data_IF_907554140415
#
_entry.id   IF_907554140415
#
_cell.length_a   1.000
_cell.length_b   1.000
_cell.length_c   1.000
_cell.angle_alpha   90.00
_cell.angle_beta   90.00
_cell.angle_gamma   90.00
#
_symmetry.space_group_name_H-M   'P 1'
#
loop_
_entity.id
_entity.type
_entity.pdbx_description
1 polymer ?
#
# COMPACT_ATOMS: atom_id res chain seq x y z
N UNK A 1 7.02 -23.94 -19.75
CA UNK A 1 7.10 -22.55 -20.00
C UNK A 1 6.15 -21.59 -19.73
N UNK A 2 6.44 -20.91 -18.66
CA UNK A 2 5.85 -20.25 -17.42
C UNK A 2 4.93 -18.95 -18.36
N UNK A 3 3.70 -19.15 -18.37
CA UNK A 3 2.86 -17.86 -19.09
C UNK A 3 3.23 -16.71 -17.98
N UNK A 4 4.43 -16.04 -18.41
CA UNK A 4 4.39 -14.85 -17.53
C UNK A 4 3.33 -13.86 -18.68
N UNK A 5 2.13 -14.07 -18.08
CA UNK A 5 0.84 -13.19 -18.18
C UNK A 5 1.36 -11.60 -18.78
N UNK A 6 1.25 -11.19 -20.18
CA UNK A 6 2.11 -9.62 -19.64
C UNK A 6 1.21 -9.11 -18.84
N UNK A 7 1.92 -7.88 -18.00
CA UNK A 7 1.21 -6.82 -16.69
C UNK A 7 0.16 -6.22 -17.92
N UNK A 8 -1.01 -6.35 -17.66
CA UNK A 8 -1.70 -5.10 -18.22
C UNK A 8 -1.17 -3.86 -18.64
N UNK A 9 -0.90 -3.25 -19.34
CA UNK A 9 -0.26 -2.40 -20.27
C UNK A 9 -1.41 -0.84 -20.89
N UNK A 10 -1.52 -0.18 -19.98
CA UNK A 10 -2.77 0.92 -20.39
C UNK A 10 -1.84 1.88 -21.55
N UNK A 11 -2.50 1.77 -22.92
CA UNK A 11 -2.50 2.19 -24.03
C UNK A 11 -2.51 4.27 -23.56
N UNK A 12 -1.39 5.24 -23.84
CA UNK A 12 -1.62 6.20 -23.86
C UNK A 12 -2.00 6.96 -25.53
N UNK A 13 -2.35 7.74 -25.36
CA UNK A 13 -2.49 8.70 -26.83
C UNK A 13 -1.53 9.58 -26.39
N UNK A 14 -0.86 9.96 -27.21
CA UNK A 14 0.50 11.33 -27.20
C UNK A 14 -0.65 12.46 -27.68
N UNK A 15 -1.54 12.21 -28.12
CA UNK A 15 -2.17 13.47 -28.94
C UNK A 15 -3.31 14.47 -27.87
N UNK A 16 -3.67 13.63 -26.71
CA UNK A 16 -4.77 13.56 -25.32
C UNK A 16 -4.43 12.82 -24.81
N UNK A 17 -5.20 13.64 -23.63
CA UNK A 17 -5.19 12.20 -22.39
C UNK A 17 -6.36 11.36 -22.42
N UNK A 18 -5.65 9.96 -21.86
CA UNK A 18 -6.60 8.84 -21.36
C UNK A 18 -7.20 8.47 -20.26
N UNK A 19 -8.23 8.27 -20.06
CA UNK A 19 -8.66 7.46 -19.03
C UNK A 19 -8.60 6.75 -18.79
N UNK A 20 -8.32 5.43 -17.49
CA UNK A 20 -7.85 4.42 -17.12
C UNK A 20 -9.37 4.07 -16.61
N UNK A 21 -9.59 2.25 -17.07
CA UNK A 21 -10.70 1.57 -16.16
C UNK A 21 -9.53 0.87 -15.12
N UNK A 22 -8.61 1.18 -13.79
CA UNK A 22 -8.07 -0.08 -13.05
C UNK A 22 -8.15 -1.46 -13.18
N UNK A 23 -9.39 -1.78 -13.88
CA UNK A 23 -10.40 -2.98 -13.56
C UNK A 23 -8.97 -4.08 -14.01
N UNK A 24 -8.39 -3.85 -14.87
CA UNK A 24 -7.63 -5.04 -15.70
C UNK A 24 -6.15 -5.00 -14.98
N UNK A 25 -5.58 -4.10 -13.54
CA UNK A 25 -4.86 -4.04 -12.81
C UNK A 25 -5.40 -5.07 -11.90
N UNK A 26 -6.50 -5.27 -11.62
CA UNK A 26 -7.01 -5.75 -10.42
C UNK A 26 -7.36 -7.28 -10.60
N UNK A 27 -7.32 -7.60 -12.03
CA UNK A 27 -7.54 -9.36 -12.59
C UNK A 27 -6.35 -10.09 -11.83
N UNK A 28 -4.99 -9.93 -12.27
CA UNK A 28 -4.02 -11.36 -12.21
C UNK A 28 -4.69 -11.30 -9.92
N UNK A 29 -4.41 -10.10 -9.22
CA UNK A 29 -4.03 -10.39 -8.40
C UNK A 29 -5.21 -11.47 -7.36
N UNK A 30 -6.91 -10.52 -7.92
CA UNK A 30 -8.16 -11.50 -7.99
C UNK A 30 -7.44 -13.09 -8.19
N UNK A 31 -7.17 -13.44 -9.59
CA UNK A 31 -7.20 -14.66 -10.45
C UNK A 31 -6.49 -15.45 -9.49
N UNK A 32 -4.91 -14.94 -8.97
CA UNK A 32 -3.86 -15.76 -7.52
C UNK A 32 -4.91 -16.08 -6.37
N UNK A 33 -5.44 -15.26 -5.85
CA UNK A 33 -6.66 -15.15 -4.89
C UNK A 33 -7.62 -16.69 -5.05
N UNK A 34 -8.26 -16.67 -6.33
CA UNK A 34 -8.80 -17.39 -6.16
C UNK A 34 -8.10 -18.96 -6.71
N UNK A 35 -6.63 -19.01 -7.00
CA UNK A 35 -6.11 -20.67 -7.35
C UNK A 35 -5.78 -20.61 -6.21
N UNK A 36 -5.26 -20.32 -4.70
CA UNK A 36 -4.98 -19.96 -3.64
C UNK A 36 -6.66 -20.99 -2.91
N UNK A 37 -7.21 -20.00 -2.89
CA UNK A 37 -8.72 -20.44 -2.82
C UNK A 37 -8.57 -22.06 -2.69
N UNK A 38 -8.78 -22.05 -4.11
CA UNK A 38 -9.43 -23.53 -4.91
C UNK A 38 -8.30 -24.83 -4.45
N UNK A 39 -6.51 -24.42 -4.00
CA UNK A 39 -6.30 -25.16 -3.61
C UNK A 39 -6.44 -25.51 -2.15
N UNK A 40 -7.10 -24.36 -1.41
CA UNK A 40 -7.42 -25.28 0.10
C UNK A 40 -8.17 -25.74 0.15
N UNK A 41 -9.56 -25.65 -0.54
CA UNK A 41 -10.71 -26.05 -1.03
C UNK A 41 -10.56 -27.55 -1.30
N UNK A 42 -9.14 -27.97 -2.36
CA UNK A 42 -9.22 -29.43 -2.86
C UNK A 42 -8.45 -30.23 -1.24
N UNK A 43 -7.51 -29.01 -0.29
CA UNK A 43 -7.32 -29.97 0.71
C UNK A 43 -7.98 -30.37 1.78
N UNK A 44 -9.38 -29.49 1.66
CA UNK A 44 -10.66 -29.83 2.57
C UNK A 44 -10.47 -29.17 4.23
N UNK A 45 -9.67 -27.64 3.41
CA UNK A 45 -9.49 -26.64 4.13
C UNK A 45 -10.11 -25.30 4.20
N UNK A 46 -11.30 -24.89 5.15
CA UNK A 46 -12.07 -23.84 5.43
C UNK A 46 -11.27 -22.59 4.44
N UNK A 47 -11.45 -22.06 3.27
CA UNK A 47 -11.52 -20.86 3.16
C UNK A 47 -11.44 -19.79 4.24
N UNK A 48 -10.41 -18.52 4.15
CA UNK A 48 -10.14 -17.23 5.18
C UNK A 48 -11.36 -16.66 5.29
N UNK A 49 -11.25 -16.52 6.39
CA UNK A 49 -12.60 -15.47 7.17
C UNK A 49 -12.20 -14.58 7.42
N UNK A 50 -12.98 -13.27 6.24
CA UNK A 50 -12.43 -11.40 6.49
C UNK A 50 -13.87 -10.99 7.56
N UNK A 51 -13.42 -10.82 8.67
CA UNK A 51 -14.32 -9.94 9.56
C UNK A 51 -14.21 -8.11 8.95
N UNK A 52 -16.18 -7.48 9.23
CA UNK A 52 -15.74 -6.34 8.88
C UNK A 52 -16.75 -5.60 10.06
N UNK A 53 -15.98 -4.70 10.74
CA UNK A 53 -16.60 -3.84 11.63
C UNK A 53 -17.48 -2.35 10.93
N UNK A 54 -18.20 -2.61 10.99
CA UNK A 54 -18.99 -1.15 11.00
C UNK A 54 -19.96 -0.33 11.73
N UNK A 55 -19.53 0.61 12.27
CA UNK A 55 -20.13 1.61 13.49
C UNK A 55 -20.70 2.80 12.76
N UNK A 56 -20.54 3.14 11.75
CA UNK A 56 -20.98 5.05 11.23
C UNK A 56 -22.41 4.65 10.71
N UNK A 57 -23.14 5.81 10.07
CA UNK A 57 -24.54 5.65 9.28
C UNK A 57 -24.68 5.99 8.09
N UNK A 58 -22.96 6.21 7.21
CA UNK A 58 -22.61 6.76 5.92
C UNK A 58 -22.86 5.65 4.84
N UNK A 59 -24.35 5.95 3.95
CA UNK A 59 -24.04 5.34 3.27
C UNK A 59 -23.38 4.65 2.48
N UNK A 60 -22.16 5.33 2.26
CA UNK A 60 -21.25 5.37 1.33
C UNK A 60 -20.20 3.80 1.94
N UNK A 61 -20.14 3.92 3.30
CA UNK A 61 -19.12 3.12 3.80
C UNK A 61 -20.20 1.57 3.76
N UNK A 62 -21.17 1.80 4.08
CA UNK A 62 -22.26 0.72 4.58
C UNK A 62 -22.18 -0.04 2.59
N UNK A 63 -22.42 0.77 1.89
CA UNK A 63 -21.85 0.38 0.11
C UNK A 63 -20.67 -0.34 0.00
N UNK A 64 -19.42 0.36 0.83
CA UNK A 64 -18.00 -0.28 0.17
C UNK A 64 -18.07 -1.92 1.08
N UNK A 65 -18.46 -1.67 2.50
CA UNK A 65 -18.68 -3.41 3.24
C UNK A 65 -19.54 -4.19 2.25
N UNK A 66 -20.44 -4.00 1.72
CA UNK A 66 -21.38 -4.97 1.09
C UNK A 66 -20.58 -5.63 -0.27
N UNK A 67 -20.20 -4.47 -0.65
CA UNK A 67 -18.48 -4.37 -2.31
C UNK A 67 -17.95 -5.17 -1.73
N UNK A 68 -16.96 -4.94 -0.64
CA UNK A 68 -15.90 -5.81 -0.36
C UNK A 68 -16.63 -7.60 -0.03
N UNK A 69 -17.80 -7.59 0.81
CA UNK A 69 -18.46 -9.09 0.92
C UNK A 69 -18.90 -9.61 -0.57
N UNK A 70 -19.05 -8.65 -1.47
CA UNK A 70 -19.75 -9.23 -2.86
C UNK A 70 -17.97 -9.94 -3.05
N UNK A 71 -17.25 -9.02 -3.05
CA UNK A 71 -15.68 -9.04 -3.39
C UNK A 71 -15.00 -10.55 -2.51
N UNK A 72 -14.91 -10.73 -1.82
CA UNK A 72 -14.65 -12.19 -0.79
C UNK A 72 -15.65 -13.30 -1.73
N UNK A 73 -17.07 -13.37 -1.43
CA UNK A 73 -17.79 -14.45 -2.06
C UNK A 73 -17.53 -14.53 -2.96
N UNK A 74 -17.00 -13.73 -4.48
CA UNK A 74 -16.67 -14.04 -5.44
C UNK A 74 -15.34 -14.24 -6.17
N UNK A 75 -14.17 -14.42 -5.11
CA UNK A 75 -13.08 -14.84 -4.92
C UNK A 75 -13.30 -16.65 -3.89
N UNK A 76 -13.95 -16.87 -3.49
CA UNK A 76 -14.54 -18.00 -2.91
C UNK A 76 -13.65 -18.26 -0.84
N UNK A 77 -13.72 -16.49 -0.87
CA UNK A 77 -13.45 -15.88 0.27
C UNK A 77 -14.84 -16.13 1.51
N UNK A 78 -14.56 -16.21 2.57
CA UNK A 78 -15.66 -15.79 3.98
C UNK A 78 -15.49 -14.62 4.23
N UNK A 79 -16.73 -13.99 4.43
CA UNK A 79 -16.92 -12.32 4.86
C UNK A 79 -18.26 -12.69 5.84
N UNK A 80 -17.95 -12.19 7.42
CA UNK A 80 -18.82 -11.29 8.05
C UNK A 80 -18.71 -9.82 7.76
N UNK A 81 -20.03 -9.35 8.25
CA UNK A 81 -20.44 -7.93 8.47
C UNK A 81 -20.35 -7.84 9.94
N UNK A 82 -19.95 -7.61 10.55
CA UNK A 82 -20.88 -6.99 12.06
C UNK A 82 -21.25 -5.33 11.97
N UNK A 83 -22.41 -5.33 11.90
CA UNK A 83 -22.97 -3.98 12.28
C UNK A 83 -23.31 -3.63 13.15
N UNK A 84 -22.27 -2.36 13.89
CA UNK A 84 -22.86 -1.74 15.73
C UNK A 84 -23.53 -0.47 15.56
N UNK A 85 -24.78 -0.72 16.09
CA UNK A 85 -25.68 0.57 16.45
C UNK A 85 -25.26 1.72 16.87
N UNK A 86 -24.16 1.41 18.02
CA UNK A 86 -23.35 2.04 18.90
C UNK A 86 -22.01 2.05 18.80
N UNK A 87 -21.33 3.19 18.34
CA UNK A 87 -19.41 3.69 17.93
C UNK A 87 -18.82 2.68 19.18
N UNK A 88 -19.68 3.05 20.38
CA UNK A 88 -18.74 2.50 21.62
C UNK A 88 -18.41 0.72 21.72
N UNK A 89 -19.43 -0.03 20.82
CA UNK A 89 -19.06 -0.88 21.17
C UNK A 89 -18.44 -1.92 20.35
N UNK A 90 -17.62 -1.02 19.37
CA UNK A 90 -16.85 -1.50 18.04
C UNK A 90 -15.42 -1.58 18.90
N UNK A 91 -14.87 -0.80 20.22
CA UNK A 91 -13.63 -1.49 20.62
C UNK A 91 -13.92 -2.83 21.13
N UNK A 92 -14.94 -3.64 22.10
CA UNK A 92 -15.38 -4.85 22.49
C UNK A 92 -15.18 -5.44 21.19
N UNK A 93 -15.86 -5.41 20.31
CA UNK A 93 -16.42 -6.36 19.01
C UNK A 93 -15.06 -6.87 18.29
N UNK A 94 -14.09 -5.40 18.64
CA UNK A 94 -12.62 -5.72 17.77
C UNK A 94 -12.09 -6.97 18.67
N UNK A 95 -12.03 -6.29 19.87
CA UNK A 95 -11.35 -7.57 20.94
C UNK A 95 -11.77 -8.62 20.75
N UNK A 96 -12.53 -9.19 20.42
CA UNK A 96 -13.58 -10.83 20.18
C UNK A 96 -12.96 -11.56 19.11
N UNK A 97 -12.90 -10.24 17.97
CA UNK A 97 -12.40 -10.70 16.59
C UNK A 97 -10.64 -10.55 16.77
N UNK A 98 -10.29 -10.26 17.44
CA UNK A 98 -9.13 -10.64 17.28
C UNK A 98 -8.68 -11.88 18.06
N UNK A 99 -9.26 -12.15 19.02
CA UNK A 99 -9.40 -13.41 20.03
C UNK A 99 -10.26 -14.69 19.26
N UNK A 100 -10.99 -14.84 17.89
CA UNK A 100 -11.49 -15.52 17.21
C UNK A 100 -10.85 -16.18 16.60
N UNK A 101 -9.93 -17.73 16.85
CA UNK A 101 -9.46 -18.45 15.92
C UNK A 101 -9.75 -18.58 15.02
N UNK A 102 -10.85 -18.52 14.68
CA UNK A 102 -11.87 -18.75 13.37
C UNK A 102 -11.46 -17.06 12.13
N UNK A 103 -11.30 -16.02 12.81
CA UNK A 103 -11.19 -15.11 12.18
C UNK A 103 -9.95 -14.66 11.76
N UNK A 104 -9.62 -14.70 10.36
CA UNK A 104 -8.44 -14.29 9.94
C UNK A 104 -7.66 -13.40 9.59
N UNK A 105 -8.71 -12.27 9.13
CA UNK A 105 -8.65 -10.89 8.89
C UNK A 105 -9.92 -10.05 9.20
N UNK A 106 -9.71 -8.73 10.05
CA UNK A 106 -10.72 -7.38 10.11
C UNK A 106 -9.74 -6.31 9.33
N UNK A 107 -11.30 -5.80 9.04
CA UNK A 107 -11.69 -4.71 8.00
C UNK A 107 -12.67 -3.70 9.25
N UNK A 108 -12.00 -2.33 9.18
CA UNK A 108 -12.68 -1.34 10.16
C UNK A 108 -12.96 -0.38 9.55
N UNK A 109 -14.02 -0.21 9.38
CA UNK A 109 -15.34 0.86 8.23
C UNK A 109 -14.87 2.34 9.16
N UNK A 110 -13.88 3.29 8.58
CA UNK A 110 -13.64 4.07 9.08
C UNK A 110 -14.56 5.26 8.55
N UNK A 111 -14.72 6.75 8.89
CA UNK A 111 -15.06 7.00 10.63
C UNK A 111 -15.58 5.68 11.50
N UNK A 112 -15.40 5.58 12.92
CA UNK A 112 -16.20 5.61 13.71
C UNK A 112 -16.64 6.38 14.44
N UNK A 113 -15.40 6.92 14.92
CA UNK A 113 -15.70 8.34 16.00
C UNK A 113 -14.93 9.29 15.25
N UNK A 114 -14.56 9.85 14.48
CA UNK A 114 -14.40 10.71 13.64
C UNK A 114 -12.81 11.60 14.01
N UNK A 115 -12.72 12.65 14.17
CA UNK A 115 -11.51 13.40 15.14
C UNK A 115 -11.99 13.64 16.64
N UNK A 116 -12.76 12.71 17.28
CA UNK A 116 -12.92 12.67 18.63
C UNK A 116 -11.00 12.48 19.25
N UNK A 117 -10.95 13.07 20.08
CA UNK A 117 -10.04 13.02 20.86
C UNK A 117 -9.63 11.55 21.60
N UNK A 118 -8.47 11.00 21.74
CA UNK A 118 -8.32 9.75 22.56
C UNK A 118 -6.84 9.83 23.58
N UNK A 119 -7.17 9.71 24.45
CA UNK A 119 -6.09 9.25 25.18
C UNK A 119 -4.55 8.60 24.89
N UNK A 120 -4.92 7.60 23.55
CA UNK A 120 -4.06 6.75 23.40
C UNK A 120 -3.03 7.42 21.70
N UNK A 121 -3.58 8.24 21.20
CA UNK A 121 -3.28 8.75 20.16
C UNK A 121 -4.23 10.16 19.38
N UNK A 122 -4.11 10.39 18.56
CA UNK A 122 -4.85 11.99 17.67
C UNK A 122 -6.29 11.45 17.75
N UNK A 123 -6.52 10.88 17.44
CA UNK A 123 -8.18 10.64 17.53
C UNK A 123 -8.36 9.01 18.08
N UNK A 124 -9.77 8.87 18.41
CA UNK A 124 -10.18 7.53 18.80
C UNK A 124 -10.16 6.48 17.85
N UNK A 125 -10.31 6.87 16.36
CA UNK A 125 -9.86 5.97 15.25
C UNK A 125 -8.81 5.41 15.09
N UNK A 126 -7.46 6.47 15.56
CA UNK A 126 -6.35 5.98 15.58
C UNK A 126 -6.06 4.79 16.29
N UNK A 127 -6.47 5.23 17.62
CA UNK A 127 -6.50 3.95 18.92
C UNK A 127 -6.97 2.79 18.38
N UNK A 128 -8.42 2.68 17.40
CA UNK A 128 -9.08 1.28 17.33
C UNK A 128 -7.98 0.86 16.19
N UNK A 129 -7.22 1.75 14.76
CA UNK A 129 -6.65 0.81 14.41
C UNK A 129 -5.28 0.10 15.05
N UNK A 130 -4.66 0.29 15.68
CA UNK A 130 -3.19 0.43 16.46
C UNK A 130 -3.79 -1.00 17.32
N UNK A 131 -5.03 -1.19 17.91
CA UNK A 131 -5.70 -1.93 18.44
C UNK A 131 -6.12 -3.49 17.36
N UNK A 132 -5.69 -3.34 16.17
CA UNK A 132 -6.24 -4.45 15.41
C UNK A 132 -5.31 -5.15 15.38
N UNK A 133 -5.35 -6.56 15.50
CA UNK A 133 -3.89 -7.34 15.74
C UNK A 133 -3.30 -7.28 14.52
N UNK A 134 -1.84 -7.04 14.41
CA UNK A 134 -1.33 -7.57 13.24
C UNK A 134 -1.21 -8.52 12.60
N UNK A 135 -1.84 -9.60 13.53
CA UNK A 135 -1.85 -10.51 12.64
C UNK A 135 -3.41 -10.88 11.71
N UNK A 136 -4.02 -10.17 11.92
CA UNK A 136 -5.39 -10.19 11.38
C UNK A 136 -5.81 -8.80 10.84
N UNK A 137 -4.73 -7.82 10.84
CA UNK A 137 -4.67 -6.15 10.16
C UNK A 137 -4.59 -6.32 8.30
N UNK A 138 -5.64 -6.61 7.80
CA UNK A 138 -5.57 -7.01 5.97
C UNK A 138 -5.50 -5.71 5.59
N UNK A 139 -5.90 -4.20 5.96
CA UNK A 139 -5.59 -3.25 5.32
C UNK A 139 -3.65 -2.75 6.22
N UNK A 140 -2.83 -3.39 6.45
CA UNK A 140 -1.92 -3.10 6.82
C UNK A 140 -1.76 -1.94 7.62
N UNK A 141 -2.50 -1.33 8.34
CA UNK A 141 -2.84 -0.21 8.85
C UNK A 141 -2.44 -0.07 10.57
N UNK A 142 -2.23 -1.22 11.25
CA UNK A 142 -1.43 -1.23 12.90
C UNK A 142 -0.21 -0.48 12.58
N UNK A 143 0.08 -0.33 13.91
CA UNK A 143 1.34 0.55 14.43
C UNK A 143 2.54 0.01 13.98
N UNK A 144 2.39 -1.28 14.30
CA UNK A 144 3.84 -2.22 13.70
C UNK A 144 4.05 -2.54 11.88
N UNK A 145 3.15 -2.24 11.26
CA UNK A 145 3.18 -2.49 9.83
C UNK A 145 3.50 -0.83 9.16
N UNK A 146 2.92 0.33 10.13
CA UNK A 146 3.35 1.56 9.56
C UNK A 146 4.88 1.88 9.79
N UNK A 147 5.46 1.11 11.35
CA UNK A 147 6.63 1.46 11.64
C UNK A 147 7.28 1.03 10.44
N UNK A 148 6.77 -0.25 10.26
CA UNK A 148 8.11 -1.49 9.50
C UNK A 148 7.94 -0.80 7.99
N UNK A 149 7.32 -0.07 7.59
CA UNK A 149 7.31 0.63 6.23
C UNK A 149 8.29 1.40 6.23
N UNK A 150 8.06 2.26 7.10
CA UNK A 150 9.14 3.91 6.97
C UNK A 150 10.43 3.61 7.55
N UNK A 151 10.78 2.44 8.36
CA UNK A 151 11.65 1.93 8.08
C UNK A 151 12.43 0.87 7.55
N UNK A 152 11.22 0.96 6.06
CA UNK A 152 12.04 -0.03 5.15
C UNK A 152 12.00 -1.71 5.41
N UNK A 153 11.61 -1.88 6.66
CA UNK A 153 11.53 -3.67 7.00
C UNK A 153 10.59 -4.57 6.38
N UNK A 154 11.33 -5.13 5.55
CA UNK A 154 10.83 -5.87 4.37
C UNK A 154 9.87 -7.47 5.20
N UNK A 155 10.69 -8.00 6.44
CA UNK A 155 10.08 -9.13 6.71
C UNK A 155 9.89 -8.78 8.60
N UNK A 156 8.89 -9.75 9.10
CA UNK A 156 8.85 -9.81 10.56
C UNK A 156 9.44 -10.42 11.53
N UNK A 157 9.98 -11.96 10.65
CA UNK A 157 11.26 -13.03 11.32
C UNK A 157 11.91 -12.45 10.73
N UNK A 158 12.73 -11.31 10.77
CA UNK A 158 15.05 -11.55 10.57
C UNK A 158 15.26 -12.55 11.49
N UNK A 159 16.32 -13.58 11.06
CA UNK A 159 16.67 -13.42 9.47
C UNK A 159 16.09 -14.08 9.33
N UNK A 160 14.96 -15.09 9.53
CA UNK A 160 14.29 -16.17 8.57
C UNK A 160 13.84 -15.85 7.42
N UNK A 161 13.28 -14.57 7.20
CA UNK A 161 12.69 -13.89 6.43
C UNK A 161 11.42 -14.63 5.64
N UNK A 162 10.83 -15.66 6.44
CA UNK A 162 9.66 -16.14 6.07
C UNK A 162 8.35 -14.98 6.28
N UNK A 163 8.43 -14.43 7.16
CA UNK A 163 7.09 -13.43 7.26
C UNK A 163 7.26 -12.31 6.61
N UNK A 164 6.72 -11.69 5.63
CA UNK A 164 6.64 -10.17 5.26
C UNK A 164 5.84 -9.59 6.06
N UNK A 165 6.26 -8.55 5.91
CA UNK A 165 6.09 -6.98 6.29
C UNK A 165 4.75 -6.43 5.63
N UNK A 166 3.21 -6.65 6.02
CA UNK A 166 2.44 -6.18 5.22
C UNK A 166 2.25 -4.38 4.83
N UNK A 167 1.75 -3.98 3.49
CA UNK A 167 1.72 -2.66 3.36
C UNK A 167 0.64 -2.11 3.55
N UNK A 168 0.26 -1.21 3.99
CA UNK A 168 -1.40 -0.23 3.50
C UNK A 168 -1.81 -0.54 2.44
N UNK A 169 -2.93 -1.05 2.06
CA UNK A 169 -3.71 -1.62 1.16
C UNK A 169 -4.14 -0.37 0.25
N UNK A 170 -4.35 0.37 0.71
CA UNK A 170 -4.81 1.48 -0.07
C UNK A 170 -3.44 2.15 -0.91
N UNK A 171 -2.40 2.47 -0.40
CA UNK A 171 -1.06 2.66 -0.64
C UNK A 171 -0.34 2.00 -1.81
N UNK A 172 -0.57 0.52 -1.54
CA UNK A 172 -0.18 -0.60 -2.15
C UNK A 172 -0.67 -0.60 -3.63
N UNK A 173 -2.02 -0.42 -3.54
CA UNK A 173 -3.08 -0.46 -4.46
C UNK A 173 -2.77 1.07 -5.40
N UNK A 174 -2.43 2.02 -5.00
CA UNK A 174 -2.04 3.65 -5.81
C UNK A 174 -0.86 2.52 -6.65
N UNK A 175 0.43 2.44 -5.69
CA UNK A 175 1.36 1.83 -6.10
C UNK A 175 1.04 0.85 -7.30
N UNK A 176 0.66 0.11 -7.20
CA UNK A 176 0.46 -0.38 -7.92
C UNK A 176 -0.32 -0.65 -9.63
N UNK A 177 -1.54 0.37 -9.14
CA UNK A 177 -1.72 1.36 -10.66
C UNK A 177 -0.74 2.02 -11.06
N UNK A 178 0.46 2.60 -10.24
CA UNK A 178 0.87 3.92 -10.81
C UNK A 178 2.30 2.56 -11.56
N UNK A 179 2.55 1.98 -10.88
CA UNK A 179 3.30 0.69 -11.95
C UNK A 179 2.87 0.14 -12.86
N UNK A 180 1.47 -0.32 -13.44
CA UNK A 180 0.71 -0.59 -14.35
C UNK A 180 0.64 0.70 -15.41
N UNK A 181 0.87 1.95 -14.46
CA UNK A 181 0.33 3.43 -16.13
C UNK A 181 2.41 3.19 -16.87
N UNK A 182 2.09 3.95 -18.07
CA UNK A 182 3.05 3.81 -18.60
C UNK A 182 3.96 4.81 -18.33
N UNK A 183 5.26 4.74 -18.70
CA UNK A 183 6.26 5.82 -18.63
C UNK A 183 6.50 5.93 -17.19
N UNK A 184 5.60 5.18 -15.99
CA UNK A 184 6.03 5.43 -14.70
C UNK A 184 7.23 4.70 -13.72
N UNK A 185 7.25 3.95 -14.12
CA UNK A 185 7.84 3.02 -13.63
C UNK A 185 8.84 1.69 -14.58
N UNK A 186 10.65 2.20 -14.22
CA UNK A 186 11.69 1.63 -15.08
C UNK A 186 11.97 0.57 -14.79
N UNK A 187 11.32 -0.58 -15.55
CA UNK A 187 11.38 -2.16 -14.80
C UNK A 187 13.38 -2.66 -15.65
N UNK A 188 13.69 -1.92 -16.16
CA UNK A 188 15.03 -2.22 -16.16
C UNK A 188 16.19 -1.82 -15.05
N UNK A 189 15.82 -0.83 -14.34
CA UNK A 189 16.74 -0.34 -12.65
C UNK A 189 16.21 -1.71 -11.98
N UNK A 190 17.46 -1.75 -10.96
CA UNK A 190 17.08 -2.81 -10.08
C UNK A 190 15.85 -2.14 -8.86
N UNK A 191 15.32 -3.64 -8.04
CA UNK A 191 14.67 -3.17 -7.12
C UNK A 191 15.08 -1.73 -6.02
N UNK A 192 14.20 -1.29 -5.63
CA UNK A 192 14.46 0.05 -4.75
C UNK A 192 14.49 1.23 -5.86
N UNK A 193 14.91 1.24 -6.63
CA UNK A 193 15.61 2.04 -8.22
C UNK A 193 14.13 2.63 -9.12
N UNK A 194 13.12 2.15 -9.43
CA UNK A 194 12.55 1.45 -10.48
C UNK A 194 11.87 3.16 -10.85
N UNK A 195 11.76 4.07 -9.73
CA UNK A 195 11.16 5.61 -10.00
C UNK A 195 12.21 6.33 -9.84
N UNK A 196 13.67 5.68 -9.84
CA UNK A 196 14.98 7.00 -10.05
C UNK A 196 14.53 8.09 -10.90
N UNK A 197 14.32 9.01 -11.14
CA UNK A 197 14.52 10.24 -11.80
C UNK A 197 12.81 10.99 -11.93
N UNK A 198 12.06 9.87 -11.49
CA UNK A 198 10.85 10.69 -11.37
C UNK A 198 10.58 11.62 -10.03
N UNK A 199 9.78 12.61 -10.10
CA UNK A 199 8.98 13.80 -9.62
C UNK A 199 7.76 13.06 -9.47
N UNK A 200 6.89 12.72 -8.14
CA UNK A 200 5.76 12.66 -7.63
C UNK A 200 5.17 13.86 -6.70
N UNK A 201 4.16 14.18 -6.70
CA UNK A 201 3.39 15.02 -5.71
C UNK A 201 1.96 14.38 -5.41
N UNK A 202 2.01 14.10 -4.05
CA UNK A 202 0.94 13.57 -3.23
C UNK A 202 0.47 14.85 -2.66
N UNK A 203 -0.40 14.70 -2.89
CA UNK A 203 -1.80 16.24 -2.40
C UNK A 203 -2.85 15.12 -1.49
N UNK A 204 -2.04 15.16 0.15
CA UNK A 204 -2.45 13.87 1.09
C UNK A 204 -1.30 13.73 1.83
N UNK A 205 -1.42 14.02 2.97
CA UNK A 205 -0.60 12.86 4.13
C UNK A 205 -1.01 12.65 5.41
N UNK A 206 -2.40 11.55 4.82
CA UNK A 206 -2.78 11.54 6.21
C UNK A 206 -1.89 9.87 6.27
N UNK A 207 -2.20 9.16 7.25
CA UNK A 207 -1.67 8.03 8.20
C UNK A 207 -2.60 6.77 7.02
N UNK A 208 -3.24 6.95 6.59
CA UNK A 208 -4.11 5.94 5.69
C UNK A 208 -3.40 5.63 4.23
N UNK A 209 -3.44 6.82 3.82
CA UNK A 209 -2.52 6.25 2.19
C UNK A 209 -1.69 7.61 2.14
N UNK A 210 -1.44 9.08 2.42
CA UNK A 210 -0.33 10.19 1.69
C UNK A 210 0.61 9.75 2.41
N UNK A 211 0.97 9.67 3.76
CA UNK A 211 2.66 9.50 4.03
C UNK A 211 2.55 8.14 3.49
N UNK A 212 1.77 6.72 4.05
CA UNK A 212 2.46 5.55 3.63
C UNK A 212 3.05 5.48 2.07
N UNK A 213 2.41 6.07 1.12
CA UNK A 213 2.53 6.09 -0.26
C UNK A 213 3.94 6.67 -0.83
N UNK A 214 3.99 8.00 0.18
CA UNK A 214 5.24 8.79 0.13
C UNK A 214 6.49 8.13 0.28
N UNK A 215 6.43 7.50 1.31
CA UNK A 215 7.60 6.72 2.08
C UNK A 215 7.71 5.23 1.18
N UNK A 216 6.06 4.28 0.26
CA UNK A 216 6.83 3.69 -0.70
C UNK A 216 7.45 3.74 -2.09
N UNK A 217 6.77 5.17 -2.34
CA UNK A 217 7.39 5.75 -3.51
C UNK A 217 9.05 5.98 -3.64
N UNK A 218 9.64 6.74 -2.92
CA UNK A 218 10.50 7.28 -2.33
C UNK A 218 11.82 6.08 -1.80
N UNK A 219 10.95 5.26 -1.23
CA UNK A 219 12.46 4.07 -0.98
C UNK A 219 12.43 3.33 -2.54
N UNK A 220 11.50 3.40 -3.57
CA UNK A 220 11.84 2.94 -4.75
C UNK A 220 12.53 3.85 -5.92
N UNK A 221 12.71 4.91 -5.46
CA UNK A 221 14.04 6.20 -5.77
C UNK A 221 13.60 7.46 -6.51
N UNK A 222 11.85 7.33 -6.01
CA UNK A 222 11.60 9.09 -6.77
C UNK A 222 11.95 9.85 -5.50
N UNK A 223 11.49 11.37 -6.09
CA UNK A 223 11.51 12.35 -5.21
C UNK A 223 10.57 12.46 -4.94
N UNK A 224 9.57 12.80 -4.10
CA UNK A 224 8.47 12.74 -3.47
C UNK A 224 7.90 14.34 -2.44
N UNK A 225 7.12 15.17 -3.26
CA UNK A 225 6.00 16.12 -2.53
C UNK A 225 4.99 15.82 -2.16
N UNK A 226 5.13 16.10 -0.40
CA UNK A 226 3.99 15.04 0.78
C UNK A 226 3.48 16.35 0.88
N UNK A 227 2.45 16.79 0.51
CA UNK A 227 1.34 18.19 0.65
C UNK A 227 0.41 17.42 1.90
N UNK A 228 0.51 18.48 2.47
CA UNK A 228 -0.61 18.98 3.85
C UNK A 228 -1.20 20.38 4.05
N UNK A 229 -2.43 20.25 4.14
CA UNK A 229 -3.24 21.87 4.62
C UNK A 229 -1.75 22.91 4.88
N UNK A 230 -0.95 22.68 6.10
CA UNK A 230 -0.32 23.57 6.45
C UNK A 230 1.16 23.34 6.37
N UNK A 231 1.39 22.43 5.87
CA UNK A 231 2.89 22.27 4.93
C UNK A 231 3.60 21.58 3.80
N UNK A 232 4.39 21.54 3.20
CA UNK A 232 4.87 20.72 2.16
C UNK A 232 6.11 20.26 3.01
N UNK A 233 6.76 18.87 2.88
CA UNK A 233 7.76 18.21 2.72
C UNK A 233 7.92 17.29 1.63
N UNK A 234 9.82 17.52 1.18
CA UNK A 234 9.69 16.28 0.46
C UNK A 234 10.43 15.01 1.17
N UNK A 235 9.82 14.13 0.63
CA UNK A 235 10.26 12.41 0.98
C UNK A 235 11.35 12.14 -0.25
N UNK A 236 12.69 11.73 0.14
CA UNK A 236 14.03 11.36 -0.74
C UNK A 236 15.00 10.41 -0.29
N UNK A 237 15.55 9.77 -0.89
CA UNK A 237 16.63 8.61 0.04
C UNK A 237 16.12 7.97 1.03
N UNK A 238 14.59 7.83 1.21
CA UNK A 238 14.07 7.11 2.84
C UNK A 238 14.26 7.95 4.12
N UNK A 239 14.24 9.06 3.64
CA UNK A 239 14.44 10.46 4.66
C UNK A 239 13.35 11.39 4.25
N UNK A 240 12.76 12.29 5.20
CA UNK A 240 11.83 13.45 4.98
C UNK A 240 12.75 14.76 5.44
N UNK A 241 12.42 15.58 4.29
CA UNK A 241 13.02 16.98 4.42
C UNK A 241 11.85 17.98 4.25
N UNK A 242 11.93 19.29 5.46
CA UNK A 242 11.04 20.18 5.24
C UNK A 242 11.01 20.99 3.72
N UNK A 243 10.39 21.64 3.21
CA UNK A 243 10.75 22.76 2.06
C UNK A 243 10.82 24.07 2.71
N UNK A 244 11.76 24.51 2.44
CA UNK A 244 11.34 25.92 2.27
C UNK A 244 9.83 26.98 2.02
N UNK A 245 9.88 28.23 2.63
CA UNK A 245 8.73 28.76 2.02
C UNK A 245 8.46 29.42 0.16
N UNK A 246 9.36 29.17 -0.38
CA UNK A 246 9.52 29.10 -1.68
C UNK A 246 8.74 28.21 -2.79
N UNK A 247 8.48 26.43 -1.69
CA UNK A 247 7.65 25.73 -2.34
C UNK A 247 6.40 25.90 -2.18
N UNK A 248 5.42 25.67 -3.19
CA UNK A 248 4.10 25.86 -2.66
C UNK A 248 3.27 24.78 -3.73
N UNK A 249 1.83 24.55 -3.85
CA UNK A 249 1.45 23.30 -4.15
C UNK A 249 1.70 23.55 -5.63
N UNK A 250 1.59 24.12 -6.38
CA UNK A 250 1.50 24.43 -8.00
C UNK A 250 2.76 24.32 -8.09
N UNK A 251 3.89 24.53 -7.45
CA UNK A 251 5.35 24.50 -8.42
C UNK A 251 5.74 23.16 -8.07
N UNK A 252 4.71 22.16 -6.72
CA UNK A 252 5.68 20.69 -6.64
C UNK A 252 5.07 19.97 -7.85
N UNK A 253 3.45 20.41 -8.28
CA UNK A 253 2.60 19.66 -9.37
C UNK A 253 3.36 19.71 -10.57
N UNK A 254 4.00 21.25 -11.26
CA UNK A 254 4.45 21.44 -12.24
C UNK A 254 5.41 20.62 -12.63
N UNK A 255 6.42 20.34 -11.69
CA UNK A 255 7.80 19.59 -11.40
C UNK A 255 7.64 18.34 -11.64
N UNK A 256 6.02 17.65 -11.59
CA UNK A 256 6.05 16.22 -11.27
C UNK A 256 5.44 15.53 -12.45
N UNK A 257 6.34 14.35 -13.19
CA UNK A 257 5.70 13.56 -14.10
C UNK A 257 4.41 12.83 -13.12
N UNK A 258 4.32 12.22 -12.26
CA UNK A 258 2.78 11.52 -11.16
C UNK A 258 2.18 12.37 -9.90
N UNK A 259 1.19 12.78 -10.33
CA UNK A 259 0.45 13.38 -9.35
C UNK A 259 -0.47 12.33 -8.17
N UNK A 260 -0.86 12.77 -7.13
CA UNK A 260 -1.63 11.49 -6.48
C UNK A 260 -2.40 12.74 -5.97
N UNK A 261 -3.92 13.10 -5.92
CA UNK A 261 -4.75 13.93 -5.43
C UNK A 261 -5.63 12.45 -4.39
N UNK A 262 -5.74 12.85 -2.74
CA UNK A 262 -6.75 12.52 -2.16
C UNK A 262 -7.50 13.64 -1.34
N UNK A 263 -7.49 14.42 -1.29
CA UNK A 263 -7.97 15.04 -0.51
C UNK A 263 -9.92 15.01 0.05
N UNK A 264 -10.23 15.01 1.06
CA UNK A 264 -11.35 14.18 1.69
C UNK A 264 -12.66 15.27 1.74
N UNK A 265 -12.58 16.34 0.72
CA UNK A 265 -13.63 17.14 0.40
C UNK A 265 -13.95 17.24 -0.92
N UNK A 266 -15.02 17.53 -1.22
CA UNK A 266 -15.74 17.82 -2.58
C UNK A 266 -15.61 19.49 -2.98
N UNK A 267 -15.18 20.07 -1.93
CA UNK A 267 -15.04 21.65 -2.42
C UNK A 267 -13.06 21.89 -3.09
N UNK A 268 -12.73 20.60 -2.85
CA UNK A 268 -11.36 20.94 -3.32
C UNK A 268 -11.16 20.55 -4.79
N UNK A 269 -10.55 21.20 -5.62
CA UNK A 269 -10.42 20.86 -7.17
C UNK A 269 -8.57 21.13 -7.12
N UNK A 270 -8.31 19.96 -7.78
CA UNK A 270 -6.43 19.85 -8.45
C UNK A 270 -6.73 20.84 -9.83
N UNK A 271 -6.21 21.70 -9.93
CA UNK A 271 -6.41 22.90 -10.83
C UNK A 271 -5.43 22.24 -12.13
N UNK A 272 -6.05 22.36 -13.21
CA UNK A 272 -5.64 21.00 -14.37
C UNK A 272 -4.67 22.08 -14.90
N UNK A 273 -4.04 23.06 -14.65
CA UNK A 273 -3.59 24.50 -15.41
C UNK A 273 -1.87 24.10 -14.91
N UNK A 274 -1.65 23.28 -13.76
CA UNK A 274 -1.03 23.32 -12.88
C UNK A 274 0.21 21.74 -13.42
N UNK A 275 -0.83 21.31 -14.87
CA UNK A 275 -0.63 19.89 -14.78
C UNK A 275 0.19 19.68 -16.31
N UNK A 276 1.59 19.25 -16.31
CA UNK A 276 1.99 19.29 -17.88
C UNK A 276 0.95 18.12 -18.30
N UNK A 277 1.66 18.05 -19.88
CA UNK A 277 1.59 17.08 -20.55
C UNK A 277 2.91 15.76 -19.99
N UNK A 278 1.89 14.41 -20.65
CA UNK A 278 2.76 13.07 -20.03
C UNK A 278 2.30 12.96 -18.51
N UNK A 279 1.47 13.64 -17.70
CA UNK A 279 1.84 13.55 -16.30
C UNK A 279 0.72 12.60 -15.96
N UNK A 280 0.92 11.55 -15.00
CA UNK A 280 0.15 10.50 -14.73
C UNK A 280 -0.64 11.26 -13.64
N UNK A 281 -2.28 11.41 -13.49
CA UNK A 281 -2.57 11.80 -12.05
C UNK A 281 -3.50 10.73 -12.28
N UNK A 282 -3.29 10.80 -10.71
CA UNK A 282 -4.19 9.27 -9.48
C UNK A 282 -5.38 10.23 -9.08
N UNK A 283 -6.64 10.12 -8.73
CA UNK A 283 -7.52 10.38 -8.00
C UNK A 283 -8.14 9.51 -6.50
N UNK A 284 -7.16 9.35 -5.63
CA UNK A 284 -7.21 8.36 -4.55
C UNK A 284 -9.19 8.82 -3.52
N UNK A 285 -9.39 9.70 -3.95
CA UNK A 285 -10.15 10.30 -2.78
C UNK A 285 -11.76 9.63 -3.28
N UNK A 286 -12.52 9.54 -2.59
CA UNK A 286 -14.01 9.09 -2.78
C UNK A 286 -14.73 10.82 -3.44
N UNK A 287 -14.26 11.72 -3.57
CA UNK A 287 -14.59 12.75 -4.33
C UNK A 287 -13.94 13.21 -5.33
N UNK A 288 -14.83 13.67 -6.46
CA UNK A 288 -14.22 14.08 -7.74
C UNK A 288 -12.90 15.04 -7.36
N UNK A 289 -12.17 14.76 -7.41
CA UNK A 289 -11.14 16.20 -7.17
C UNK A 289 -10.46 16.56 -8.04
N UNK A 290 -10.66 16.32 -9.39
CA UNK A 290 -10.31 16.31 -10.46
C UNK A 290 -11.37 17.06 -11.71
N UNK A 291 -11.28 17.75 -12.25
CA UNK A 291 -11.73 18.13 -13.68
C UNK A 291 -11.81 17.04 -14.74
N UNK A 292 -12.11 15.99 -15.19
CA UNK A 292 -12.06 14.97 -15.82
C UNK A 292 -11.88 15.56 -17.51
N UNK A 293 -12.84 16.67 -18.02
CA UNK A 293 -12.80 16.91 -19.29
C UNK A 293 -11.57 18.24 -19.16
N UNK A 294 -11.29 19.23 -18.85
CA UNK A 294 -10.12 19.48 -18.75
C UNK A 294 -8.99 18.96 -18.96
N UNK A 295 -8.69 17.90 -17.74
CA UNK A 295 -7.65 17.05 -17.88
C UNK A 295 -7.47 16.26 -18.99
N UNK A 296 -8.26 15.69 -19.54
CA UNK A 296 -8.65 15.13 -20.75
C UNK A 296 -8.32 15.79 -22.05
N UNK A 297 -7.63 16.91 -22.17
CA UNK A 297 -7.59 17.78 -23.58
C UNK A 297 -5.61 17.90 -23.65
N UNK A 298 -5.07 17.69 -22.06
CA UNK A 298 -3.75 17.90 -22.26
C UNK A 298 -2.85 16.71 -22.78
N UNK A 299 -2.13 16.59 -23.98
CA UNK A 299 -0.97 15.66 -24.68
C UNK A 299 -1.25 14.72 -23.42
N UNK A 300 -0.87 13.51 -23.63
CA UNK A 300 -0.79 12.56 -22.95
C UNK A 300 -0.27 11.99 -21.43
N UNK A 301 -1.47 12.49 -21.03
CA UNK A 301 -1.93 12.68 -19.66
C UNK A 301 -2.71 11.56 -19.43
N UNK A 302 -2.10 10.64 -18.73
CA UNK A 302 -3.13 9.56 -18.17
C UNK A 302 -3.68 9.88 -16.99
N UNK A 303 -5.23 9.77 -16.64
CA UNK A 303 -6.17 9.84 -15.22
C UNK A 303 -7.09 8.56 -15.40
N UNK A 304 -6.23 8.21 -14.07
CA UNK A 304 -6.89 7.82 -12.74
C UNK A 304 -8.06 7.75 -11.88
N UNK A 305 -8.93 7.91 -12.25
CA UNK A 305 -10.01 8.43 -11.88
C UNK A 305 -10.76 7.72 -10.14
N UNK A 306 -10.20 6.76 -9.87
CA UNK A 306 -10.71 5.51 -9.12
C UNK A 306 -9.73 4.44 -8.54
N UNK A 307 -9.52 4.00 -7.23
CA UNK A 307 -8.35 2.90 -7.30
C UNK A 307 -9.00 1.80 -6.77
N UNK A 308 -10.06 1.75 -6.25
CA UNK A 308 -10.66 1.16 -5.55
C UNK A 308 -11.64 -0.32 -5.39
N UNK A 309 -11.32 -0.76 -6.73
CA UNK A 309 -11.45 -2.09 -7.52
C UNK A 309 -9.63 -2.50 -6.80
N UNK A 310 -8.86 -2.04 -7.21
CA UNK A 310 -7.33 -2.56 -6.32
C UNK A 310 -7.08 -2.38 -5.41
N UNK A 311 -7.84 -1.56 -4.78
CA UNK A 311 -7.75 -1.51 -3.43
C UNK A 311 -8.23 -2.83 -2.52
N UNK A 312 -9.80 -2.96 -3.03
CA UNK A 312 -10.17 -4.44 -2.50
C UNK A 312 -9.74 -5.53 -3.09
N UNK A 313 -8.54 -5.57 -4.01
CA UNK A 313 -7.70 -6.60 -4.78
C UNK A 313 -6.94 -6.96 -3.83
N UNK A 314 -5.84 -5.59 -3.13
CA UNK A 314 -4.99 -5.76 -2.04
C UNK A 314 -5.19 -6.16 -1.01
N UNK A 315 -6.53 -5.93 -0.69
CA UNK A 315 -7.08 -5.92 0.60
C UNK A 315 -6.94 -7.42 1.06
N UNK A 316 -7.80 -8.31 0.13
CA UNK A 316 -7.96 -9.25 0.10
C UNK A 316 -6.74 -10.54 -0.16
N UNK A 317 -6.02 -9.51 -1.06
CA UNK A 317 -4.20 -10.20 -1.50
C UNK A 317 -3.73 -10.24 0.36
N UNK A 318 -3.54 -8.93 1.32
CA UNK A 318 -2.92 -9.35 2.53
C UNK A 318 -3.96 -10.18 3.09
N UNK A 319 -5.05 -10.67 3.02
CA UNK A 319 -6.06 -11.44 4.00
C UNK A 319 -5.27 -12.82 3.68
N UNK A 320 -4.98 -13.12 2.28
CA UNK A 320 -4.47 -14.56 2.18
C UNK A 320 -3.16 -14.67 2.73
N UNK A 321 -1.94 -13.36 2.59
CA UNK A 321 -0.46 -13.27 3.41
C UNK A 321 -0.85 -13.90 4.39
N UNK A 322 -1.70 -13.33 5.27
CA UNK A 322 -1.96 -13.33 7.08
C UNK A 322 -2.25 -14.49 7.12
N UNK A 323 -3.15 -15.00 6.60
CA UNK A 323 -3.43 -16.51 6.40
C UNK A 323 -2.37 -17.25 6.47
N UNK A 324 -1.62 -17.59 5.04
CA UNK A 324 -0.49 -18.44 5.02
C UNK A 324 0.87 -18.06 6.14
N UNK A 325 0.88 -16.99 6.73
CA UNK A 325 1.54 -16.83 7.63
C UNK A 325 1.41 -16.75 9.75
N UNK A 326 0.11 -16.48 9.98
CA UNK A 326 -0.19 -16.86 11.15
C UNK A 326 -0.86 -17.70 11.39
N UNK A 327 -1.99 -18.10 10.47
CA UNK A 327 -3.10 -19.36 10.25
C UNK A 327 -3.18 -20.50 9.88
N UNK A 328 -2.14 -20.35 9.04
CA UNK A 328 -1.82 -21.83 8.18
C UNK A 328 -0.46 -22.03 7.77
N UNK A 329 0.70 -22.28 9.10
CA UNK A 329 1.60 -22.02 8.53
C UNK A 329 2.45 -23.37 8.13
N UNK A 330 1.82 -24.71 8.21
CA UNK A 330 2.39 -25.57 7.60
C UNK A 330 1.45 -25.89 6.15
N UNK A 331 0.97 -25.20 5.81
CA UNK A 331 0.19 -25.56 4.24
C UNK A 331 1.03 -24.84 3.08
N UNK A 332 2.21 -23.85 3.32
CA UNK A 332 2.94 -23.54 2.25
C UNK A 332 3.99 -24.07 2.28
N UNK A 333 4.48 -25.15 2.62
CA UNK A 333 5.71 -25.93 2.10
C UNK A 333 6.00 -26.88 1.47
N UNK A 334 4.68 -26.45 0.43
CA UNK A 334 4.79 -27.74 -0.81
C UNK A 334 4.75 -27.06 -2.00
N UNK A 335 5.08 -25.80 -2.31
CA UNK A 335 4.76 -24.90 -3.72
C UNK A 335 6.03 -23.87 -3.81
N UNK A 336 7.45 -23.94 -3.23
CA UNK A 336 8.84 -23.24 -3.58
C UNK A 336 9.27 -23.77 -4.67
N UNK A 337 9.20 -23.03 -6.10
CA UNK A 337 9.81 -23.64 -7.34
C UNK A 337 11.71 -23.74 -6.81
N UNK A 338 12.43 -24.53 -6.42
CA UNK A 338 13.58 -24.21 -7.13
C UNK A 338 14.50 -23.75 -7.58
N UNK A 339 13.66 -22.79 -8.34
CA UNK A 339 15.03 -22.16 -9.59
C UNK A 339 14.41 -20.44 -9.52
N UNK A 340 14.48 -19.84 -8.38
CA UNK A 340 14.76 -18.75 -7.96
C UNK A 340 16.23 -18.74 -7.08
N UNK A 341 16.80 -19.07 -8.14
CA UNK A 341 18.47 -19.12 -7.57
C UNK A 341 19.23 -17.65 -7.28
N UNK A 342 19.44 -17.89 -6.02
CA UNK A 342 20.07 -16.58 -5.24
C UNK A 342 21.27 -16.32 -6.27
N UNK A 343 21.09 -14.85 -7.35
CA UNK A 343 21.78 -14.43 -7.49
C UNK A 343 22.94 -13.63 -6.58
N UNK A 344 24.19 -13.70 -6.18
CA UNK A 344 25.41 -12.97 -6.32
C UNK A 344 25.15 -11.49 -5.40
N UNK A 345 24.72 -11.47 -4.22
CA UNK A 345 25.32 -10.21 -3.44
C UNK A 345 26.40 -10.53 -2.13
N UNK A 346 26.27 -11.85 -1.95
CA UNK A 346 26.87 -12.35 -0.49
C UNK A 346 28.71 -12.50 -0.68
N UNK A 347 29.24 -12.26 -1.94
CA UNK A 347 30.58 -12.01 -2.16
C UNK A 347 31.52 -10.85 -1.69
N UNK A 348 31.04 -9.80 -1.49
CA UNK A 348 31.56 -8.49 -1.81
C UNK A 348 31.25 -7.94 0.16
N UNK A 349 30.33 -8.28 0.67
CA UNK A 349 30.35 -7.59 2.00
C UNK A 349 31.06 -8.24 3.11
N UNK A 350 31.23 -10.05 2.94
CA UNK A 350 31.87 -10.85 3.79
C UNK A 350 33.55 -10.36 4.28
N UNK A 351 34.39 -9.75 2.97
CA UNK A 351 35.36 -9.67 2.82
C UNK A 351 35.82 -8.37 3.52
N UNK A 352 35.20 -7.53 3.93
CA UNK A 352 35.62 -5.98 4.01
C UNK A 352 35.10 -6.34 6.06
N UNK A 353 34.24 -7.09 6.20
CA UNK A 353 34.00 -6.85 7.58
C UNK A 353 35.35 -8.08 8.43
N UNK A 354 36.03 -8.64 7.72
CA UNK A 354 36.79 -9.46 8.66
C UNK A 354 38.70 -9.03 8.43
N UNK A 355 38.42 -8.05 7.28
CA UNK A 355 39.96 -7.15 6.78
C UNK A 355 39.84 -6.29 8.19
N UNK A 356 38.80 -5.59 8.68
CA UNK A 356 38.56 -4.73 9.22
C UNK A 356 38.71 -4.84 11.03
N UNK A 357 38.44 -5.75 11.26
CA UNK A 357 37.96 -7.04 12.72
C UNK A 357 39.62 -7.59 12.64
N UNK A 358 40.75 -8.28 11.57
CA UNK A 358 41.74 -8.82 11.60
C UNK A 358 43.19 -7.52 11.79
N UNK A 359 42.83 -6.40 11.18
CA UNK A 359 43.51 -5.08 11.35
C UNK A 359 43.72 -4.33 12.29
N UNK A 360 42.56 -4.34 13.49
CA UNK A 360 42.04 -4.01 14.46
C UNK A 360 42.94 -4.96 15.80
N UNK A 361 42.72 -6.08 15.81
CA UNK A 361 43.44 -7.69 16.40
C UNK A 361 44.79 -7.50 16.07
N UNK A 362 45.46 -6.92 15.12
CA UNK A 362 47.08 -7.21 14.84
C UNK A 362 47.43 -5.83 15.63
N UNK A 363 46.70 -4.71 15.20
CA UNK A 363 47.18 -3.56 16.24
C UNK A 363 47.00 -3.24 17.88
N UNK A 364 46.11 -4.24 17.96
CA UNK A 364 46.59 -4.24 19.58
C UNK A 364 47.44 -5.01 20.34
N UNK A 365 47.87 -6.26 19.44
CA UNK A 365 48.64 -7.27 19.70
C UNK A 365 50.41 -6.54 19.30
N UNK A 366 50.85 -5.72 19.14
CA UNK A 366 51.93 -5.00 18.42
C UNK A 366 51.96 -3.71 19.94
N UNK A 367 51.01 -3.60 19.82
CA UNK A 367 51.12 -2.51 21.24
C UNK A 367 51.12 -3.12 22.87
N UNK A 368 51.24 -3.87 23.07
CA UNK A 368 51.62 -4.96 23.97
C UNK A 368 53.47 -5.69 24.22
N UNK A 369 54.16 -5.26 23.17
CA UNK A 369 55.49 -5.47 23.45
C UNK A 369 56.23 -4.07 23.51
#
# INVERSE_FOLDING_TARGET
MSNQESKPVIKADPTKGVKVDVGDVSKPFRNEIKQKVAALKKEGIESPLLVGLLANKDPAARKYAEWTGKACRADGLRYELRILDDPIEVESALIDANDDPRVHGIIVYYPIFGQQESFSGESQDDYLRDTVSHKCDVEGLCHLYRTNLYRNVRFLDYPTNNQKCLLPCTALSTLKIIEACPGTYDMTKPVGRKLEGKTVTIINRSEIVGRPLAAMLANDGAVVYSIDINSIYMFRDGRLHPCGDDVNPESCVRKSSIVVTGVPTKNYKLPTEWINPNTTVVNVASFKNVDEEELLKIPGVVYVPLVGKVTVAMLLRNLMRLYEQFHSPNSVKTNTNPNESTSTFWTIGLQAYSAVVLTAVLAMQLLKK
#
